data_IF_155418225601
#
_entry.id   IF_155418225601
#
_cell.length_a   1.000
_cell.length_b   1.000
_cell.length_c   1.000
_cell.angle_alpha   90.00
_cell.angle_beta   90.00
_cell.angle_gamma   90.00
#
_symmetry.space_group_name_H-M   'P 1'
#
loop_
_entity.id
_entity.type
_entity.pdbx_description
1 polymer ?
#
# COMPACT_ATOMS: atom_id res chain seq x y z
N UNK A 1 -15.28 21.32 -68.98
CA UNK A 1 -14.78 22.08 -67.50
C UNK A 1 -15.44 21.10 -66.96
N UNK A 2 -14.89 20.27 -65.90
CA UNK A 2 -15.58 20.14 -64.50
C UNK A 2 -14.49 18.98 -64.15
N UNK A 3 -13.38 19.39 -63.93
CA UNK A 3 -12.58 18.07 -62.96
C UNK A 3 -13.03 17.60 -61.16
N UNK A 4 -13.09 16.73 -61.39
CA UNK A 4 -13.72 16.30 -60.01
C UNK A 4 -12.63 15.65 -59.35
N UNK A 5 -11.58 16.29 -58.00
CA UNK A 5 -10.93 15.86 -57.72
C UNK A 5 -11.35 14.71 -56.30
N UNK A 6 -10.83 13.56 -56.55
CA UNK A 6 -10.39 12.66 -55.41
C UNK A 6 -10.20 12.92 -53.88
N UNK A 7 -10.63 13.63 -53.28
CA UNK A 7 -10.58 14.17 -51.94
C UNK A 7 -10.36 12.72 -50.61
N UNK A 8 -9.16 12.05 -51.15
CA UNK A 8 -8.81 10.73 -49.86
C UNK A 8 -9.05 11.24 -48.67
N UNK A 9 -9.86 10.95 -47.85
CA UNK A 9 -9.73 11.37 -46.43
C UNK A 9 -9.16 10.16 -46.02
N UNK A 10 -7.57 10.74 -45.11
CA UNK A 10 -6.84 9.85 -44.47
C UNK A 10 -7.14 9.11 -43.22
N UNK A 11 -8.31 8.32 -43.30
CA UNK A 11 -8.61 7.99 -41.60
C UNK A 11 -7.41 8.05 -40.38
N UNK A 12 -7.23 9.11 -39.31
CA UNK A 12 -6.45 9.43 -38.69
C UNK A 12 -6.88 8.22 -37.89
N UNK A 13 -6.47 6.68 -37.70
CA UNK A 13 -6.05 5.78 -36.82
C UNK A 13 -5.20 6.21 -35.61
N UNK A 14 -5.89 6.74 -34.54
CA UNK A 14 -5.77 6.75 -33.23
C UNK A 14 -5.07 5.38 -32.55
N UNK A 15 -3.37 5.41 -32.25
CA UNK A 15 -3.63 4.47 -31.74
C UNK A 15 -3.72 4.78 -30.21
N UNK A 16 -4.69 4.06 -30.01
CA UNK A 16 -4.94 4.37 -28.52
C UNK A 16 -4.65 3.07 -27.98
N UNK A 17 -2.76 3.79 -27.54
CA UNK A 17 -1.89 3.21 -26.72
C UNK A 17 -2.66 2.13 -25.37
N UNK A 18 -3.00 1.04 -25.68
CA UNK A 18 -3.36 0.49 -24.33
C UNK A 18 -2.51 -0.04 -23.50
N UNK A 19 -1.93 1.09 -22.26
CA UNK A 19 -0.73 0.63 -21.47
C UNK A 19 -1.25 -0.66 -20.66
N UNK A 20 -0.70 -1.83 -21.04
CA UNK A 20 -0.83 -3.01 -20.71
C UNK A 20 -0.04 -3.18 -18.93
N UNK A 21 -1.16 -3.04 -18.48
CA UNK A 21 -0.62 -3.29 -16.76
C UNK A 21 0.98 -3.87 -16.58
N UNK A 22 1.85 -3.70 -16.29
CA UNK A 22 2.94 -4.93 -16.30
C UNK A 22 2.30 -5.85 -15.65
N UNK A 23 2.57 -7.52 -16.36
CA UNK A 23 2.58 -8.75 -15.63
C UNK A 23 3.37 -9.12 -14.42
N UNK A 24 3.51 -8.48 -14.02
CA UNK A 24 3.48 -8.94 -12.30
C UNK A 24 3.77 -10.31 -12.12
N UNK A 25 4.19 -11.39 -11.69
CA UNK A 25 4.59 -12.71 -11.61
C UNK A 25 3.35 -12.86 -10.77
N UNK A 26 2.27 -14.18 -11.19
CA UNK A 26 1.68 -14.09 -9.65
C UNK A 26 2.64 -15.03 -9.13
N UNK A 27 2.97 -14.49 -7.83
CA UNK A 27 3.65 -14.97 -6.32
C UNK A 27 3.02 -15.82 -5.58
N UNK A 28 3.42 -16.78 -5.27
CA UNK A 28 2.63 -18.06 -4.35
C UNK A 28 2.81 -17.68 -2.92
N UNK A 29 1.80 -17.81 -2.20
CA UNK A 29 1.89 -17.41 -0.68
C UNK A 29 2.77 -18.08 0.16
N UNK A 30 3.69 -17.21 0.87
CA UNK A 30 4.62 -17.50 1.28
C UNK A 30 4.22 -18.57 3.08
N UNK A 31 4.50 -19.80 3.13
CA UNK A 31 4.23 -20.17 4.50
C UNK A 31 5.23 -19.80 5.36
N UNK A 32 4.21 -19.56 6.75
CA UNK A 32 5.14 -19.72 8.43
C UNK A 32 4.00 -20.52 9.06
N UNK A 33 5.13 -21.16 10.06
CA UNK A 33 4.13 -21.40 11.33
C UNK A 33 3.42 -20.97 12.30
N UNK A 34 3.36 -19.62 11.99
CA UNK A 34 2.77 -19.16 12.80
C UNK A 34 1.43 -18.15 12.49
N UNK A 35 1.53 -18.26 11.01
CA UNK A 35 0.47 -17.65 10.20
C UNK A 35 -0.39 -18.59 9.48
N UNK A 36 -1.71 -18.68 9.50
CA UNK A 36 -2.43 -18.83 8.20
C UNK A 36 -3.05 -17.91 6.97
N UNK A 37 -2.62 -18.22 5.77
CA UNK A 37 -3.25 -17.99 4.49
C UNK A 37 -4.39 -18.20 4.64
N UNK A 38 -5.06 -17.31 4.12
CA UNK A 38 -6.57 -16.68 4.77
C UNK A 38 -7.02 -16.74 3.08
N UNK A 39 -6.58 -15.81 2.25
CA UNK A 39 -6.95 -15.43 1.13
C UNK A 39 -5.51 -14.99 -0.12
N UNK A 40 -5.30 -15.45 -1.36
CA UNK A 40 -4.36 -15.31 -2.54
C UNK A 40 -5.11 -14.80 -3.52
N UNK A 41 -4.98 -13.66 -3.53
CA UNK A 41 -5.79 -12.58 -4.98
C UNK A 41 -4.33 -12.13 -6.25
N UNK A 42 -4.81 -12.12 -7.41
CA UNK A 42 -4.03 -11.09 -8.28
C UNK A 42 -4.68 -9.95 -8.99
N UNK A 43 -4.52 -8.81 -8.52
CA UNK A 43 -5.34 -7.15 -8.32
C UNK A 43 -4.37 -7.46 -9.80
N UNK A 44 -4.96 -7.21 -11.14
CA UNK A 44 -4.77 -6.85 -12.87
C UNK A 44 -4.57 -5.29 -12.74
N UNK A 45 -5.55 -4.77 -12.36
CA UNK A 45 -5.81 -3.57 -12.62
C UNK A 45 -4.56 -2.54 -12.06
N UNK A 46 -3.90 -3.22 -10.70
CA UNK A 46 -2.52 -2.17 -9.96
C UNK A 46 -1.43 -2.91 -10.14
N UNK A 47 -1.67 -4.24 -11.02
CA UNK A 47 -0.32 -5.49 -11.57
C UNK A 47 -0.12 -5.75 -9.57
N UNK A 48 -0.98 -5.73 -8.87
CA UNK A 48 -0.57 -6.71 -7.71
C UNK A 48 -1.04 -8.00 -6.99
N UNK A 49 0.01 -8.42 -6.32
CA UNK A 49 -0.45 -9.94 -6.00
C UNK A 49 -1.07 -9.98 -4.41
N UNK A 50 -1.99 -9.92 -4.11
CA UNK A 50 -2.43 -9.43 -2.85
C UNK A 50 -2.35 -10.87 -2.16
N UNK A 51 -1.74 -10.98 -0.84
CA UNK A 51 -2.11 -11.94 0.67
C UNK A 51 -2.91 -11.78 1.50
N UNK A 52 -3.70 -11.96 2.23
CA UNK A 52 -4.14 -12.69 3.00
C UNK A 52 -3.77 -13.27 4.31
N UNK A 53 -2.75 -12.58 5.31
CA UNK A 53 -2.40 -13.87 6.31
C UNK A 53 -3.24 -13.25 7.86
N UNK A 54 -3.40 -14.84 8.30
CA UNK A 54 -3.70 -14.84 9.69
C UNK A 54 -3.30 -14.84 11.13
N UNK A 55 -3.02 -14.18 11.69
CA UNK A 55 -1.84 -14.79 13.25
C UNK A 55 -2.59 -15.63 14.01
N UNK A 56 -1.87 -16.93 14.00
CA UNK A 56 -2.79 -18.14 14.47
C UNK A 56 -2.53 -17.65 16.14
N UNK A 57 -2.05 -17.26 16.85
CA UNK A 57 -2.07 -16.75 18.46
C UNK A 57 -2.84 -15.58 19.11
N UNK A 58 -2.61 -14.28 18.18
CA UNK A 58 -3.61 -12.95 18.00
C UNK A 58 -4.87 -13.11 17.55
N UNK A 59 -4.86 -13.46 16.46
CA UNK A 59 -5.82 -13.11 15.05
C UNK A 59 -5.90 -12.43 14.50
N UNK A 60 -4.31 -11.67 14.86
CA UNK A 60 -4.34 -10.31 13.86
C UNK A 60 -4.21 -10.39 12.43
N UNK A 61 -4.32 -9.82 11.84
CA UNK A 61 -4.61 -9.94 10.22
C UNK A 61 -3.19 -9.15 9.01
N UNK A 62 -3.09 -9.49 8.23
CA UNK A 62 -1.17 -9.20 7.75
C UNK A 62 -1.78 -8.87 6.45
N UNK A 63 -2.31 -7.82 5.54
CA UNK A 63 -2.21 -7.94 3.88
C UNK A 63 -0.68 -7.73 3.65
N UNK A 64 -0.63 -9.01 2.82
CA UNK A 64 0.85 -8.37 2.04
C UNK A 64 0.49 -8.01 0.59
N UNK A 65 0.56 -7.06 0.04
CA UNK A 65 1.21 -6.33 -1.38
C UNK A 65 1.84 -6.49 -1.95
N UNK A 66 2.20 -7.09 -2.72
CA UNK A 66 3.71 -6.63 -3.95
C UNK A 66 3.34 -6.55 -5.50
N UNK A 67 4.10 -5.56 -5.61
CA UNK A 67 4.12 -4.86 -6.82
C UNK A 67 5.90 -5.08 -7.21
N UNK A 68 5.58 -4.74 -8.85
CA UNK A 68 7.34 -4.05 -9.10
C UNK A 68 8.24 -2.64 -8.38
N UNK A 69 7.42 -1.83 -7.74
CA UNK A 69 7.69 -1.05 -6.51
C UNK A 69 9.22 -1.33 -6.01
N UNK A 70 9.95 -0.79 -5.79
CA UNK A 70 11.28 -0.88 -4.81
C UNK A 70 10.83 0.27 -3.35
N UNK A 71 9.67 0.75 -3.27
CA UNK A 71 9.55 1.60 -2.75
C UNK A 71 8.64 1.08 -1.04
N UNK A 72 8.82 -0.27 -0.42
CA UNK A 72 8.90 -1.00 0.51
C UNK A 72 7.79 0.02 1.85
N UNK A 73 5.99 -0.23 1.30
CA UNK A 73 5.92 0.57 3.10
C UNK A 73 5.07 -0.53 3.64
N UNK A 74 5.05 -0.15 5.49
CA UNK A 74 4.31 -0.78 5.63
C UNK A 74 2.81 0.46 6.68
N UNK A 75 2.47 -0.67 7.04
CA UNK A 75 1.02 0.34 8.01
C UNK A 75 0.53 -0.82 8.76
N UNK A 76 0.07 0.36 9.88
CA UNK A 76 -0.35 -0.79 11.22
C UNK A 76 -1.84 0.01 11.61
N UNK A 77 -2.60 -0.63 11.33
CA UNK A 77 -4.32 -0.21 11.40
C UNK A 77 -4.61 -0.72 12.82
N UNK A 78 -5.48 0.38 14.02
CA UNK A 78 -6.01 -0.10 15.29
C UNK A 78 -7.34 0.49 14.91
N UNK A 79 -8.39 -0.51 15.32
CA UNK A 79 -9.99 0.27 15.42
C UNK A 79 -10.19 0.78 16.69
N UNK A 80 -10.43 2.28 16.38
CA UNK A 80 -10.22 3.32 17.47
C UNK A 80 -11.49 4.68 17.59
N UNK A 81 -13.01 3.54 17.65
CA UNK A 81 -14.53 4.06 17.46
C UNK A 81 -14.19 5.22 18.67
N UNK A 82 -14.41 6.38 18.91
CA UNK A 82 -14.29 7.84 19.75
C UNK A 82 -15.77 7.12 20.68
N UNK A 83 -15.55 6.77 21.92
CA UNK A 83 -16.58 7.29 23.20
C UNK A 83 -17.59 8.66 23.37
N UNK A 84 -16.00 9.71 23.10
CA UNK A 84 -16.63 10.77 23.68
C UNK A 84 -15.85 11.84 22.72
N UNK A 85 -16.19 13.62 22.94
CA UNK A 85 -15.21 14.47 22.44
C UNK A 85 -13.77 14.68 23.23
N UNK A 86 -13.34 13.84 23.88
CA UNK A 86 -11.71 14.41 24.33
C UNK A 86 -10.65 14.14 23.75
N UNK A 87 -10.63 13.58 22.49
CA UNK A 87 -9.76 13.46 21.54
C UNK A 87 -8.49 12.47 21.89
N UNK A 88 -8.96 11.29 23.13
CA UNK A 88 -8.40 10.32 23.32
C UNK A 88 -7.63 9.21 22.31
N UNK A 89 -7.83 8.74 21.57
CA UNK A 89 -7.36 8.04 20.50
C UNK A 89 -6.43 9.01 19.83
N UNK A 90 -6.41 10.42 19.44
CA UNK A 90 -5.60 11.36 19.03
C UNK A 90 -4.50 11.70 19.28
N UNK A 91 -4.87 11.75 21.06
CA UNK A 91 -3.60 12.22 22.21
C UNK A 91 -2.78 10.40 21.99
N UNK A 92 -3.33 9.45 22.04
CA UNK A 92 -2.55 8.64 22.27
C UNK A 92 -1.99 7.77 20.68
N UNK A 93 -2.43 8.31 19.58
CA UNK A 93 -1.54 8.25 18.24
C UNK A 93 -0.02 9.40 18.61
N UNK A 94 -0.44 10.08 19.47
CA UNK A 94 0.83 10.65 19.52
C UNK A 94 1.90 10.75 20.56
N UNK A 95 0.94 9.98 21.75
CA UNK A 95 1.93 9.78 22.97
C UNK A 95 2.59 8.01 22.86
N UNK A 96 2.30 7.14 22.10
CA UNK A 96 2.97 5.94 21.57
C UNK A 96 4.06 6.16 20.65
N UNK A 97 4.59 7.52 20.13
CA UNK A 97 5.70 7.42 19.42
C UNK A 97 6.55 8.23 20.08
N UNK A 98 6.17 8.88 21.55
CA UNK A 98 7.72 9.25 22.55
C UNK A 98 7.82 8.48 23.06
N UNK A 99 8.04 6.76 22.83
CA UNK A 99 9.23 5.92 23.37
C UNK A 99 8.12 4.59 23.32
N UNK A 100 9.02 3.50 23.50
CA UNK A 100 8.54 2.49 24.14
C UNK A 100 9.46 1.73 25.04
N UNK A 101 9.08 0.09 25.77
CA UNK A 101 10.38 -0.73 26.30
C UNK A 101 11.47 -0.72 25.98
N UNK A 102 11.44 -0.97 24.76
CA UNK A 102 12.59 -1.40 23.53
C UNK A 102 13.78 -0.16 23.21
N UNK A 103 12.85 1.04 22.98
CA UNK A 103 13.36 2.20 22.75
C UNK A 103 13.10 3.30 23.28
N UNK A 104 13.53 3.21 24.76
CA UNK A 104 13.43 4.90 26.00
C UNK A 104 13.91 5.60 25.59
N UNK A 105 14.66 6.38 24.21
CA UNK A 105 15.29 7.46 24.01
C UNK A 105 14.20 8.06 23.78
N UNK A 106 14.23 9.71 24.29
CA UNK A 106 13.61 10.54 23.70
C UNK A 106 13.06 10.73 22.57
N UNK A 107 11.61 11.31 22.16
CA UNK A 107 11.53 11.40 21.19
C UNK A 107 12.03 10.43 19.53
N UNK A 108 11.64 9.03 19.97
CA UNK A 108 12.49 8.32 19.35
C UNK A 108 11.93 8.08 17.53
N UNK A 109 10.33 8.86 17.42
CA UNK A 109 9.83 9.24 16.27
C UNK A 109 10.66 10.16 15.31
N UNK A 110 11.33 11.26 15.95
CA UNK A 110 11.68 12.38 15.57
C UNK A 110 13.00 11.98 15.14
N UNK A 111 14.07 11.17 15.84
CA UNK A 111 15.16 10.59 15.64
C UNK A 111 15.21 9.41 14.58
N UNK A 112 14.44 8.68 14.14
CA UNK A 112 14.05 8.47 12.78
C UNK A 112 13.92 9.10 11.56
N UNK A 113 12.84 10.63 11.94
CA UNK A 113 13.03 11.14 10.81
C UNK A 113 14.56 11.63 10.05
N UNK A 114 15.03 11.88 11.17
CA UNK A 114 16.50 12.72 10.91
C UNK A 114 17.33 11.63 10.50
N UNK A 115 17.11 10.27 10.63
CA UNK A 115 18.30 9.67 10.69
C UNK A 115 18.31 8.06 9.89
N UNK A 116 16.84 8.55 9.29
CA UNK A 116 16.32 7.05 8.03
C UNK A 116 16.60 7.56 7.04
N UNK A 117 16.84 6.51 5.99
CA UNK A 117 16.12 6.80 3.91
C UNK A 117 14.58 7.11 4.10
N UNK A 118 14.16 6.95 4.79
CA UNK A 118 12.65 7.20 4.77
C UNK A 118 11.81 7.76 3.75
N UNK A 119 11.11 7.28 2.74
CA UNK A 119 10.33 8.31 1.66
C UNK A 119 9.16 8.58 2.40
N UNK A 120 8.46 8.17 3.49
CA UNK A 120 7.53 8.24 4.36
C UNK A 120 7.06 8.03 5.63
N UNK A 121 7.23 8.64 6.27
CA UNK A 121 6.80 8.48 7.99
C UNK A 121 5.99 9.03 8.42
N UNK A 122 5.05 8.63 9.26
CA UNK A 122 3.88 9.39 9.32
C UNK A 122 2.80 8.57 10.36
N UNK A 123 1.87 9.67 10.75
CA UNK A 123 1.05 8.21 11.89
C UNK A 123 -0.27 9.28 12.12
N UNK A 124 -1.85 8.82 12.08
CA UNK A 124 -2.93 9.53 11.71
C UNK A 124 -3.92 8.79 12.67
N UNK A 125 -5.10 9.66 12.87
CA UNK A 125 -5.85 9.38 13.57
C UNK A 125 -6.95 9.45 12.90
#
# INVERSE_FOLDING_TARGET
>A
MGSSAASTCRSSTSLASTMAAPAVPVMEAVSHPSYEVVQTDHITEFGANAILYKHKKTGAELLSLSTDDDNKCFGITFRTPPTDSTGVPHILEHSVLCGSRKYTTKDPFVQLLQGSLQTFLNAFT
#
